data_IF_338288326177
#
_entry.id   IF_338288326177
#
_cell.length_a   1.000
_cell.length_b   1.000
_cell.length_c   1.000
_cell.angle_alpha   90.00
_cell.angle_beta   90.00
_cell.angle_gamma   90.00
#
_symmetry.space_group_name_H-M   'P 1'
#
loop_
_entity.id
_entity.type
_entity.pdbx_description
1 polymer ?
#
# COMPACT_ATOMS: atom_id res chain seq x y z
N UNK A 1 -0.07 -3.54 -7.84
CA UNK A 1 -1.15 -2.84 -7.17
C UNK A 1 -2.92 -2.57 -8.25
N UNK A 2 -3.76 -3.08 -7.97
CA UNK A 2 -5.03 -2.38 -8.35
C UNK A 2 -4.83 -0.92 -7.95
N UNK A 3 -5.43 0.13 -8.61
CA UNK A 3 -5.49 1.20 -8.34
C UNK A 3 -6.03 2.07 -8.98
N UNK A 4 -7.74 1.77 -7.96
CA UNK A 4 -9.20 2.26 -8.33
C UNK A 4 -8.52 4.17 -9.04
N UNK A 5 -7.50 4.67 -8.65
CA UNK A 5 -7.62 5.77 -8.61
C UNK A 5 -6.87 5.94 -9.88
N UNK A 6 -7.38 6.75 -10.48
CA UNK A 6 -7.06 7.50 -12.28
C UNK A 6 -6.98 9.11 -12.47
N UNK A 7 -5.73 9.64 -12.50
CA UNK A 7 -5.83 11.40 -13.11
C UNK A 7 -6.74 11.52 -14.21
N UNK A 8 -7.57 12.44 -13.83
CA UNK A 8 -8.02 13.03 -14.96
C UNK A 8 -7.64 14.50 -15.63
N UNK A 9 -7.46 14.75 -16.89
CA UNK A 9 -7.73 16.05 -16.66
C UNK A 9 -8.58 16.95 -15.76
N UNK A 10 -8.02 18.26 -15.60
CA UNK A 10 -8.90 19.44 -15.13
C UNK A 10 -10.19 19.53 -15.65
N UNK A 11 -10.75 19.84 -15.12
CA UNK A 11 -12.38 20.02 -15.80
C UNK A 11 -12.50 22.01 -16.24
N UNK A 12 -11.05 22.61 -16.03
CA UNK A 12 -11.46 24.09 -16.59
C UNK A 12 -9.64 23.64 -16.76
N UNK A 13 -9.04 24.93 -17.95
CA UNK A 13 -7.81 25.23 -18.10
C UNK A 13 -7.39 25.97 -17.22
N UNK A 14 -6.26 25.56 -16.66
CA UNK A 14 -5.28 25.95 -16.10
C UNK A 14 -5.93 25.35 -14.19
N UNK A 15 -6.49 24.76 -14.29
CA UNK A 15 -6.99 23.44 -13.34
C UNK A 15 -6.19 22.60 -12.78
N UNK A 16 -6.21 22.19 -11.73
CA UNK A 16 -5.26 21.04 -10.89
C UNK A 16 -6.16 19.81 -11.62
N UNK A 17 -5.23 19.38 -12.17
CA UNK A 17 -5.95 17.69 -12.63
C UNK A 17 -5.81 16.83 -11.41
N UNK A 18 -7.90 16.24 -11.85
CA UNK A 18 -8.78 15.70 -11.30
C UNK A 18 -8.39 14.40 -10.55
N UNK A 19 -7.96 13.69 -9.03
CA UNK A 19 -7.76 12.30 -8.81
C UNK A 19 -9.20 11.64 -8.89
N UNK A 20 -9.48 10.87 -9.31
CA UNK A 20 -10.90 10.20 -9.66
C UNK A 20 -10.31 8.49 -8.94
N UNK A 21 -11.34 8.17 -7.62
CA UNK A 21 -11.13 7.04 -7.06
C UNK A 21 -11.13 7.00 -5.66
N UNK A 22 -10.36 6.53 -5.05
CA UNK A 22 -10.02 6.17 -3.52
C UNK A 22 -8.59 7.26 -3.51
N UNK A 23 -9.47 8.00 -2.22
CA UNK A 23 -8.37 9.23 -1.91
C UNK A 23 -6.76 8.76 -1.19
N UNK A 24 -7.03 7.42 -0.67
CA UNK A 24 -5.76 7.19 -0.29
C UNK A 24 -4.84 6.43 -1.60
N UNK A 25 -5.50 5.70 -2.58
CA UNK A 25 -4.70 5.19 -3.39
C UNK A 25 -4.25 6.46 -4.33
N UNK A 26 -5.75 7.78 -4.43
CA UNK A 26 -4.68 8.95 -5.38
C UNK A 26 -3.58 9.55 -4.59
N UNK A 27 -3.55 9.61 -3.16
CA UNK A 27 -2.18 9.84 -2.65
C UNK A 27 -0.85 9.37 -2.89
N UNK A 28 -1.33 8.22 -2.70
CA UNK A 28 0.04 7.21 -2.96
C UNK A 28 0.60 7.39 -4.94
N UNK A 29 -0.58 7.56 -5.68
CA UNK A 29 -0.19 7.66 -6.91
C UNK A 29 0.74 9.69 -7.45
N UNK A 30 0.01 10.43 -6.15
CA UNK A 30 0.98 11.61 -6.35
C UNK A 30 2.20 11.29 -5.31
N UNK A 31 2.33 10.52 -4.46
CA UNK A 31 3.53 10.28 -4.01
C UNK A 31 4.33 10.09 -5.27
N UNK A 32 4.06 9.30 -6.35
CA UNK A 32 5.24 8.53 -7.19
C UNK A 32 5.29 9.02 -8.14
N UNK A 33 4.39 10.07 -8.52
CA UNK A 33 4.82 11.36 -9.17
C UNK A 33 5.37 12.58 -9.11
N UNK A 34 5.53 12.64 -7.76
CA UNK A 34 6.12 13.75 -6.85
C UNK A 34 7.95 13.15 -7.24
N UNK A 35 8.20 11.54 -6.74
CA UNK A 35 9.37 11.10 -6.91
C UNK A 35 9.66 10.78 -8.73
N UNK A 36 9.45 11.71 -9.62
CA UNK A 36 9.67 11.60 -10.93
C UNK A 36 9.23 10.60 -11.38
N UNK A 37 8.30 9.28 -11.25
CA UNK A 37 8.40 8.26 -11.83
C UNK A 37 6.93 8.21 -12.64
N UNK A 38 6.96 7.67 -13.65
CA UNK A 38 5.74 7.46 -14.22
C UNK A 38 4.78 6.19 -13.90
N UNK A 39 3.59 6.20 -13.22
CA UNK A 39 2.86 4.90 -12.91
C UNK A 39 2.08 4.16 -13.92
N UNK A 40 1.90 5.00 -15.33
CA UNK A 40 1.22 4.71 -16.31
C UNK A 40 1.85 3.57 -17.18
N UNK A 41 3.34 3.48 -17.36
CA UNK A 41 4.23 2.81 -18.06
C UNK A 41 3.97 1.69 -17.23
N UNK A 42 3.96 1.34 -15.72
CA UNK A 42 3.56 0.00 -15.21
C UNK A 42 2.62 -0.39 -15.36
N UNK A 43 1.79 0.55 -15.06
CA UNK A 43 0.17 0.03 -15.13
C UNK A 43 0.13 -0.77 -17.02
N UNK A 44 0.40 -0.07 -17.86
CA UNK A 44 0.31 -0.14 -19.37
C UNK A 44 1.06 -2.15 -19.76
N UNK A 45 1.94 -2.50 -19.07
CA UNK A 45 2.91 -3.48 -18.80
C UNK A 45 2.09 -4.70 -17.91
N UNK A 46 1.30 -4.21 -16.76
CA UNK A 46 0.48 -4.96 -16.00
C UNK A 46 -0.76 -4.68 -15.78
N UNK A 47 -2.00 -4.09 -16.64
CA UNK A 47 -2.85 -3.84 -17.13
C UNK A 47 -3.78 -5.47 -16.12
N UNK A 48 -4.70 -4.55 -15.85
CA UNK A 48 -5.80 -5.30 -14.42
C UNK A 48 -6.21 -6.67 -15.28
N UNK A 49 -6.48 -6.63 -16.52
CA UNK A 49 -6.79 -8.16 -16.99
C UNK A 49 -5.54 -9.31 -17.16
N UNK A 50 -4.37 -8.75 -16.64
CA UNK A 50 -3.01 -9.80 -16.18
C UNK A 50 -3.03 -9.88 -14.42
N UNK A 51 -3.74 -8.91 -13.75
CA UNK A 51 -3.70 -9.90 -12.14
C UNK A 51 -4.33 -11.06 -12.43
N UNK A 52 -2.99 -11.80 -11.32
CA UNK A 52 -3.58 -12.70 -11.23
C UNK A 52 -5.00 -12.99 -10.17
N UNK A 53 -4.58 -12.50 -9.12
CA UNK A 53 -5.84 -12.88 -8.30
C UNK A 53 -6.06 -11.47 -7.46
N UNK A 54 -7.19 -10.48 -6.90
CA UNK A 54 -7.24 -9.16 -6.39
C UNK A 54 -8.00 -10.01 -4.47
N UNK A 55 -7.63 -9.32 -4.04
CA UNK A 55 -7.82 -9.76 -2.49
C UNK A 55 -8.31 -8.03 -2.60
N UNK A 56 -9.24 -7.62 -2.50
CA UNK A 56 -10.57 -6.82 -2.35
C UNK A 56 -10.25 -5.94 -0.71
N UNK A 57 -10.24 -4.67 -0.91
CA UNK A 57 -10.67 -4.25 0.63
C UNK A 57 -11.37 -5.14 1.87
N UNK A 58 -11.36 -5.49 2.64
CA UNK A 58 -12.33 -5.94 3.74
C UNK A 58 -11.79 -5.24 4.89
N UNK A 59 -13.29 -4.86 5.33
CA UNK A 59 -13.00 -3.72 6.93
C UNK A 59 -12.05 -4.61 8.29
N UNK A 60 -12.14 -6.24 7.82
CA UNK A 60 -11.44 -6.94 9.32
C UNK A 60 -10.28 -6.68 9.05
N UNK A 61 -9.74 -7.16 8.11
CA UNK A 61 -8.03 -6.79 7.44
C UNK A 61 -7.62 -5.52 7.51
N UNK A 62 -8.48 -4.43 6.88
CA UNK A 62 -8.22 -3.28 6.56
C UNK A 62 -6.85 -3.29 5.61
N UNK A 63 -7.02 -4.28 4.88
CA UNK A 63 -6.50 -4.11 3.71
C UNK A 63 -6.15 -4.71 2.06
N UNK A 64 -5.85 -4.08 1.63
CA UNK A 64 -6.11 -4.92 -0.02
C UNK A 64 -4.34 -5.45 -0.60
N UNK A 65 -4.91 -6.74 -1.36
CA UNK A 65 -3.81 -7.10 -1.82
C UNK A 65 -4.35 -7.69 -3.05
N UNK A 66 -2.80 -7.87 -4.35
CA UNK A 66 -2.91 -8.17 -5.25
C UNK A 66 -1.38 -9.19 -5.35
N UNK A 67 -2.00 -9.86 -6.45
CA UNK A 67 -1.23 -11.42 -7.10
C UNK A 67 -0.84 -11.03 -8.53
N UNK A 68 0.33 -11.03 -8.80
CA UNK A 68 0.79 -11.18 -10.11
C UNK A 68 1.73 -11.74 -10.51
N UNK A 69 1.50 -12.63 -11.53
CA UNK A 69 2.72 -13.79 -12.15
C UNK A 69 3.87 -13.13 -12.31
N UNK A 70 4.84 -13.44 -12.10
CA UNK A 70 6.23 -12.75 -12.65
C UNK A 70 6.77 -13.93 -14.10
N UNK A 71 7.70 -13.04 -15.11
CA UNK A 71 8.19 -13.73 -15.96
C UNK A 71 9.19 -15.16 -15.78
N UNK A 72 9.32 -15.30 -15.16
CA UNK A 72 9.71 -17.11 -14.16
C UNK A 72 8.48 -17.92 -14.17
N UNK A 73 7.64 -17.37 -13.92
CA UNK A 73 6.37 -18.10 -13.91
C UNK A 73 6.07 -18.13 -12.01
N UNK A 74 7.13 -17.67 -11.38
CA UNK A 74 6.66 -17.80 -9.66
C UNK A 74 5.35 -16.50 -9.33
N UNK A 75 5.15 -16.19 -8.49
CA UNK A 75 4.06 -15.22 -8.19
C UNK A 75 4.44 -14.22 -7.21
N UNK A 76 3.93 -12.90 -7.53
CA UNK A 76 4.23 -11.84 -6.18
C UNK A 76 3.15 -11.13 -5.84
N UNK A 77 2.84 -11.15 -4.68
CA UNK A 77 1.98 -10.64 -3.88
C UNK A 77 2.25 -9.58 -3.12
N UNK A 78 1.42 -7.65 -3.68
CA UNK A 78 1.77 -7.02 -2.92
C UNK A 78 0.17 -6.84 -2.23
N UNK A 79 1.27 -5.94 -1.09
CA UNK A 79 -0.37 -5.89 -0.01
C UNK A 79 -0.48 -4.28 0.40
N UNK A 80 -1.35 -3.58 0.70
CA UNK A 80 -1.47 -2.14 1.03
C UNK A 80 -2.71 -2.22 1.95
N UNK A 81 -2.21 -1.43 2.93
CA UNK A 81 -3.44 -1.49 4.07
C UNK A 81 -2.94 -0.40 5.46
N UNK A 82 -4.05 -0.92 6.09
CA UNK A 82 -3.63 0.36 7.52
C UNK A 82 -1.86 -0.21 7.84
N UNK A 83 -1.39 0.39 8.65
CA UNK A 83 -0.07 -0.17 8.82
C UNK A 83 0.49 -0.56 10.03
N UNK A 84 -0.26 -0.41 11.17
CA UNK A 84 -0.13 -1.52 12.00
C UNK A 84 -0.75 -2.67 11.89
N UNK A 85 -1.26 -3.08 10.91
CA UNK A 85 -2.37 -4.41 10.84
C UNK A 85 -1.52 -5.14 9.73
N UNK A 86 -0.58 -4.68 8.37
CA UNK A 86 -0.26 -4.62 7.84
C UNK A 86 1.55 -5.28 8.02
N UNK A 87 1.54 -4.09 9.11
CA UNK A 87 3.25 -5.27 9.86
C UNK A 87 3.04 -6.51 10.75
N UNK A 88 2.11 -6.48 11.38
CA UNK A 88 1.86 -7.41 12.25
C UNK A 88 1.79 -8.56 11.46
N UNK A 89 1.77 -8.36 10.09
CA UNK A 89 2.00 -9.73 8.80
C UNK A 89 3.10 -9.41 7.98
N UNK A 90 3.85 -9.04 8.66
CA UNK A 90 5.72 -8.56 8.02
C UNK A 90 6.40 -9.46 8.80
N UNK A 91 7.05 -10.34 8.08
CA UNK A 91 8.36 -11.07 9.14
C UNK A 91 9.68 -10.43 8.41
N UNK A 92 9.81 -9.48 7.54
CA UNK A 92 10.72 -9.05 6.63
C UNK A 92 10.66 -7.63 6.90
N UNK A 93 11.57 -6.76 6.42
CA UNK A 93 11.91 -5.55 6.43
C UNK A 93 12.60 -5.38 5.07
N UNK A 94 12.51 -4.23 4.01
CA UNK A 94 13.59 -3.88 3.06
C UNK A 94 14.42 -2.64 4.22
N UNK A 95 15.80 -3.02 3.68
CA UNK A 95 17.14 -1.91 4.26
C UNK A 95 17.13 -1.27 3.06
N UNK A 96 18.25 -0.57 3.34
CA UNK A 96 18.54 1.05 2.59
C UNK A 96 18.92 0.40 0.75
N UNK A 97 19.84 -1.14 1.05
CA UNK A 97 20.09 -1.72 0.04
C UNK A 97 19.11 -2.30 -1.02
N UNK A 98 17.47 -2.18 -0.39
CA UNK A 98 16.59 -3.16 -1.49
C UNK A 98 16.78 -4.30 -0.84
N UNK A 99 17.32 -4.95 0.21
CA UNK A 99 17.54 -6.21 0.65
C UNK A 99 16.33 -6.68 1.82
N UNK A 100 16.12 -7.64 1.89
CA UNK A 100 15.02 -8.10 2.95
C UNK A 100 16.00 -8.38 3.93
N UNK A 101 15.90 -7.70 5.62
CA UNK A 101 16.20 -8.29 6.28
C UNK A 101 15.26 -8.42 7.40
N UNK A 102 15.63 -9.66 8.13
CA UNK A 102 14.21 -10.43 9.36
C UNK A 102 13.76 -8.99 10.23
N UNK A 103 13.22 -8.82 10.69
CA UNK A 103 11.84 -7.73 10.72
C UNK A 103 11.53 -8.38 12.12
N UNK A 104 12.08 -8.37 13.05
CA UNK A 104 11.42 -8.88 14.28
C UNK A 104 10.59 -8.23 15.60
N UNK A 105 9.68 -8.86 16.09
CA UNK A 105 8.67 -8.46 16.90
C UNK A 105 9.38 -7.23 17.43
N UNK A 106 10.27 -7.18 18.48
CA UNK A 106 10.81 -5.99 18.81
C UNK A 106 10.70 -4.67 17.89
N UNK A 107 11.35 -4.89 16.92
CA UNK A 107 11.71 -4.04 15.55
C UNK A 107 10.39 -3.70 14.90
N UNK A 108 8.93 -4.22 15.04
CA UNK A 108 8.01 -4.01 14.68
C UNK A 108 7.25 -2.94 16.03
N UNK A 109 7.70 -3.57 16.73
CA UNK A 109 6.73 -2.60 18.07
C UNK A 109 7.28 -1.00 17.99
N UNK A 110 9.05 -1.12 18.10
CA UNK A 110 9.19 -0.14 17.65
C UNK A 110 8.95 1.00 16.62
N UNK A 111 8.78 0.35 15.47
CA UNK A 111 8.56 1.02 14.28
C UNK A 111 7.05 1.75 14.85
N UNK A 112 6.24 0.73 15.16
CA UNK A 112 4.91 1.38 15.69
C UNK A 112 4.87 2.39 16.35
N UNK A 113 5.65 2.42 17.57
CA UNK A 113 5.82 3.48 18.52
C UNK A 113 6.26 4.78 18.32
N UNK A 114 7.41 4.32 17.66
CA UNK A 114 8.57 5.75 16.86
C UNK A 114 7.89 6.35 15.48
N UNK A 115 7.30 5.76 15.08
CA UNK A 115 7.14 6.24 13.74
C UNK A 115 5.19 6.24 13.10
N UNK A 116 4.73 5.36 13.86
CA UNK A 116 3.12 4.98 13.25
C UNK A 116 2.49 5.73 13.89
N UNK A 117 2.55 5.88 15.03
CA UNK A 117 1.73 6.53 16.35
C UNK A 117 2.30 8.36 16.76
N UNK A 118 3.49 8.71 16.22
CA UNK A 118 3.65 9.89 16.17
C UNK A 118 2.94 10.51 14.89
N UNK A 119 3.05 9.78 13.50
CA UNK A 119 2.48 9.95 12.46
C UNK A 119 0.84 10.14 12.55
N UNK A 120 0.47 9.34 13.38
CA UNK A 120 -1.26 8.91 13.96
C UNK A 120 -1.64 10.22 14.60
N UNK A 121 -0.86 10.70 15.30
CA UNK A 121 -0.94 11.93 16.58
C UNK A 121 -1.01 13.08 15.50
N UNK A 122 -0.40 13.33 14.54
CA UNK A 122 0.03 14.45 13.67
C UNK A 122 -1.16 14.31 12.53
N UNK A 123 -2.38 13.41 12.75
CA UNK A 123 -3.12 13.46 12.04
C UNK A 123 -3.17 12.63 10.85
N UNK A 124 -1.83 11.78 10.50
CA UNK A 124 -1.99 11.37 9.08
C UNK A 124 -1.95 9.76 8.77
N UNK A 125 -2.85 10.09 7.97
CA UNK A 125 -3.66 8.32 7.62
C UNK A 125 -2.13 7.50 7.40
N UNK A 126 -2.03 6.52 8.41
CA UNK A 126 -0.77 5.57 7.93
C UNK A 126 -0.78 4.85 7.05
N UNK A 127 -0.21 4.18 6.30
CA UNK A 127 -0.27 2.86 5.19
C UNK A 127 0.81 2.22 5.39
N UNK A 128 0.77 0.98 5.57
CA UNK A 128 2.04 -0.03 4.89
C UNK A 128 1.74 -0.63 3.58
N UNK A 129 3.12 -0.25 2.97
CA UNK A 129 3.26 -1.34 1.65
C UNK A 129 4.07 -2.70 1.51
N UNK A 130 3.64 -3.76 1.71
CA UNK A 130 4.70 -5.08 1.57
C UNK A 130 4.18 -5.69 0.32
N UNK A 131 5.16 -6.62 0.35
CA UNK A 131 4.97 -7.63 -0.77
C UNK A 131 5.34 -9.00 -0.16
N UNK A 132 5.34 -10.34 -1.17
CA UNK A 132 5.50 -11.64 -0.71
C UNK A 132 5.48 -12.37 -1.94
N UNK A 133 6.85 -13.36 -2.52
CA UNK A 133 6.94 -13.78 -3.16
C UNK A 133 6.41 -15.30 -2.53
N UNK A 134 5.99 -15.95 -3.62
CA UNK A 134 5.16 -17.41 -4.06
C UNK A 134 5.93 -18.41 -5.24
N UNK A 135 6.53 -19.36 -4.58
CA UNK A 135 6.93 -20.47 -6.17
C UNK A 135 5.52 -20.78 -6.79
N UNK A 136 5.70 -20.97 -8.28
CA UNK A 136 4.94 -21.74 -9.25
C UNK A 136 4.47 -22.83 -8.65
N UNK A 137 5.43 -24.00 -8.38
CA UNK A 137 5.18 -25.24 -7.91
C UNK A 137 5.70 -25.73 -6.34
N UNK A 138 4.65 -25.61 -5.46
CA UNK A 138 3.22 -26.46 -5.60
C UNK A 138 2.77 -24.98 -6.07
N UNK A 139 1.69 -24.83 -6.72
CA UNK A 139 0.57 -23.51 -6.58
C UNK A 139 0.46 -22.74 -5.38
N UNK A 140 0.19 -22.19 -5.04
CA UNK A 140 -0.05 -21.84 -3.61
C UNK A 140 -1.90 -21.52 -3.56
N UNK A 141 -2.37 -22.77 -2.49
CA UNK A 141 -4.25 -21.96 -2.41
C UNK A 141 -3.67 -20.53 -2.41
N UNK A 142 -4.38 -20.84 -3.02
CA UNK A 142 -5.18 -18.88 -3.44
C UNK A 142 -6.44 -18.88 -2.07
N UNK A 143 -7.12 -19.71 -1.79
CA UNK A 143 -8.39 -19.66 -1.14
C UNK A 143 -7.83 -19.48 0.69
N UNK A 144 -6.79 -20.11 0.66
CA UNK A 144 -6.31 -19.88 2.34
C UNK A 144 -5.72 -18.73 2.45
N UNK A 145 -6.60 -17.13 2.40
CA UNK A 145 -6.23 -15.74 2.48
C UNK A 145 -5.12 -15.63 3.74
N UNK A 146 -5.44 -16.49 4.98
CA UNK A 146 -4.99 -16.40 6.37
C UNK A 146 -3.46 -16.90 6.07
N UNK A 147 -2.89 -17.89 5.21
CA UNK A 147 -1.70 -18.21 5.32
C UNK A 147 -1.16 -17.28 3.70
N UNK A 148 -1.92 -16.80 2.90
CA UNK A 148 -1.38 -16.21 1.66
C UNK A 148 -0.87 -14.25 2.32
N UNK A 149 -1.97 -14.20 3.26
CA UNK A 149 -1.41 -12.48 3.36
C UNK A 149 -0.75 -12.43 5.04
N UNK A 150 -0.23 -13.67 4.90
CA UNK A 150 1.01 -13.70 6.04
C UNK A 150 2.25 -13.74 5.83
N UNK A 151 3.53 -13.62 6.55
CA UNK A 151 5.07 -13.59 6.03
C UNK A 151 5.64 -12.20 5.08
N UNK A 152 4.66 -11.32 5.00
CA UNK A 152 5.49 -10.47 4.21
C UNK A 152 6.43 -9.65 4.38
N UNK A 153 7.08 -9.29 4.04
CA UNK A 153 7.90 -8.48 3.47
C UNK A 153 7.55 -6.54 3.65
N UNK A 154 7.86 -5.96 4.35
CA UNK A 154 7.37 -4.54 4.48
C UNK A 154 7.97 -3.77 3.56
N UNK A 155 8.04 -2.80 2.89
CA UNK A 155 8.71 -1.85 2.06
C UNK A 155 8.72 -0.50 2.98
N UNK A 156 7.36 -0.18 2.93
CA UNK A 156 7.69 1.07 3.58
C UNK A 156 6.41 1.75 4.26
N UNK A 157 5.84 2.59 5.27
CA UNK A 157 4.81 3.05 5.82
C UNK A 157 5.24 4.48 5.27
N UNK A 158 3.71 5.02 5.00
CA UNK A 158 3.49 6.13 4.59
C UNK A 158 2.82 7.14 5.04
N UNK A 159 2.23 8.32 5.43
CA UNK A 159 1.87 8.82 5.89
C UNK A 159 0.80 9.81 5.60
N UNK A 160 -0.55 9.58 4.73
CA UNK A 160 -1.69 10.72 3.65
C UNK A 160 -2.20 11.70 4.59
N UNK A 161 -1.89 12.69 4.76
CA UNK A 161 -2.53 14.15 5.33
C UNK A 161 -3.84 13.88 4.41
N UNK A 162 -4.85 13.84 4.65
CA UNK A 162 -6.41 14.02 4.16
C UNK A 162 -6.73 15.75 4.23
N UNK A 163 -7.04 15.90 2.69
CA UNK A 163 -7.43 17.44 2.58
C UNK A 163 -8.23 17.59 3.65
N UNK A 164 -8.51 18.97 4.88
CA UNK A 164 -9.23 19.45 5.46
C UNK A 164 -10.36 19.79 4.23
N UNK A 165 -11.40 19.09 5.26
CA UNK A 165 -12.47 20.03 4.17
C UNK A 165 -12.83 21.37 5.13
N UNK A 166 -13.37 22.17 4.18
CA UNK A 166 -13.61 23.42 4.61
C UNK A 166 -14.56 23.17 5.74
N UNK A 167 -15.71 22.43 6.23
CA UNK A 167 -16.41 22.65 6.65
C UNK A 167 -16.27 22.04 8.36
N UNK A 168 -14.53 21.89 8.24
CA UNK A 168 -14.46 20.64 9.65
C UNK A 168 -13.63 22.09 10.88
N UNK A 169 -13.50 22.74 10.57
CA UNK A 169 -12.85 23.95 11.52
C UNK A 169 -13.33 23.78 13.08
N UNK A 170 -13.16 22.29 13.66
CA UNK A 170 -13.59 22.26 14.78
C UNK A 170 -13.16 20.73 15.42
N UNK A 171 -12.35 20.62 16.09
CA UNK A 171 -12.25 19.29 16.89
C UNK A 171 -11.43 18.83 16.76
N UNK A 172 -10.84 18.81 18.09
CA UNK A 172 -10.00 17.98 18.45
C UNK A 172 -8.61 17.11 18.54
N UNK A 173 -8.09 17.73 18.47
CA UNK A 173 -6.19 16.92 18.44
C UNK A 173 -5.96 16.83 20.54
N UNK A 174 -6.58 15.66 20.83
CA UNK A 174 -6.24 14.80 21.77
C UNK A 174 -5.28 13.53 21.61
N UNK A 175 -4.02 13.91 22.02
CA UNK A 175 -3.57 12.44 22.35
C UNK A 175 -3.60 12.37 23.70
#
# INVERSE_FOLDING_TARGET
>A
MPVTCNKKPPDKEGGLPKQVGNKTECGLLGLVLDLKRDYQTIRNQIPEEKLYKVYTFNSVRKSMSTVIKLPDGSFRMYSKGASEIVLKKCTRILNETGEPRVFRPRDRDEMVKKVIEPMACDGLRTICVGYRDFPADPEPNWEDENNILADLTAICVVGIEDPVRPEGIEGNFQC
#
